data_IF_143395623792
#
_entry.id   IF_143395623792
#
_cell.length_a   1.000
_cell.length_b   1.000
_cell.length_c   1.000
_cell.angle_alpha   90.00
_cell.angle_beta   90.00
_cell.angle_gamma   90.00
#
_symmetry.space_group_name_H-M   'P 1'
#
loop_
_entity.id
_entity.type
_entity.pdbx_description
1 polymer ?
#
# COMPACT_ATOMS: atom_id res chain seq x y z
N UNK A 1 -30.98 -20.73 -26.34
CA UNK A 1 -29.84 -20.97 -25.38
C UNK A 1 -29.33 -22.65 -26.43
N UNK A 2 -28.21 -22.09 -27.26
CA UNK A 2 -27.77 -23.47 -28.43
C UNK A 2 -27.37 -24.49 -27.69
N UNK A 3 -28.52 -25.34 -27.24
CA UNK A 3 -27.95 -26.82 -27.00
C UNK A 3 -27.26 -27.50 -27.64
N UNK A 4 -26.09 -28.42 -26.98
CA UNK A 4 -25.36 -29.52 -28.16
C UNK A 4 -24.10 -29.38 -28.92
N UNK A 5 -23.65 -27.97 -28.76
CA UNK A 5 -22.27 -27.64 -29.48
C UNK A 5 -21.34 -27.69 -29.25
N UNK A 6 -20.97 -28.58 -28.04
CA UNK A 6 -19.98 -28.94 -27.24
C UNK A 6 -19.04 -27.65 -26.83
N UNK A 7 -18.10 -27.69 -25.75
CA UNK A 7 -17.41 -26.46 -24.78
C UNK A 7 -17.19 -25.53 -26.11
N UNK A 8 -17.73 -24.85 -25.91
CA UNK A 8 -17.29 -22.97 -26.73
C UNK A 8 -16.44 -22.66 -26.32
N UNK A 9 -15.57 -23.07 -25.41
CA UNK A 9 -14.44 -22.23 -25.31
C UNK A 9 -13.39 -23.35 -24.68
N UNK A 10 -12.34 -22.62 -24.86
CA UNK A 10 -10.76 -23.49 -25.83
C UNK A 10 -9.74 -22.54 -24.69
N UNK A 11 -9.09 -23.30 -23.55
CA UNK A 11 -7.79 -22.28 -23.31
C UNK A 11 -6.83 -21.91 -24.71
N UNK A 12 -6.42 -20.41 -24.23
CA UNK A 12 -5.83 -20.01 -25.06
C UNK A 12 -3.86 -20.87 -24.63
N UNK A 13 -3.68 -21.19 -23.53
CA UNK A 13 -2.48 -21.73 -22.97
C UNK A 13 -2.67 -23.29 -23.30
N UNK A 14 -1.61 -24.03 -23.62
CA UNK A 14 -1.62 -25.56 -23.86
C UNK A 14 -1.60 -26.44 -22.42
N UNK A 15 -1.87 -27.72 -22.94
CA UNK A 15 -2.29 -28.27 -21.69
C UNK A 15 -1.23 -29.30 -21.86
N UNK A 16 -1.08 -30.23 -20.62
CA UNK A 16 -0.17 -31.49 -20.22
C UNK A 16 0.56 -31.91 -21.18
N UNK A 17 -0.14 -32.52 -22.51
CA UNK A 17 0.49 -33.01 -23.55
C UNK A 17 1.13 -31.90 -24.20
N UNK A 18 0.50 -31.03 -24.27
CA UNK A 18 1.57 -29.93 -25.59
C UNK A 18 2.64 -29.24 -24.87
N UNK A 19 2.67 -29.57 -23.63
CA UNK A 19 3.88 -28.74 -22.88
C UNK A 19 4.88 -30.36 -22.94
N UNK A 20 4.44 -31.61 -22.65
CA UNK A 20 5.44 -32.46 -23.11
C UNK A 20 5.88 -32.32 -24.67
N UNK A 21 4.90 -32.47 -25.66
CA UNK A 21 5.29 -32.74 -26.74
C UNK A 21 6.26 -31.53 -27.40
N UNK A 22 6.18 -30.29 -26.78
CA UNK A 22 7.08 -28.76 -26.99
C UNK A 22 7.98 -29.24 -26.29
N UNK A 23 8.52 -29.63 -25.25
CA UNK A 23 9.82 -30.04 -24.14
C UNK A 23 10.76 -30.68 -24.71
N UNK A 24 9.81 -31.95 -25.07
CA UNK A 24 10.31 -33.13 -26.26
C UNK A 24 10.74 -32.46 -27.64
N UNK A 25 10.40 -31.93 -28.29
CA UNK A 25 10.65 -31.60 -29.89
C UNK A 25 12.15 -30.65 -29.68
N UNK A 26 11.73 -29.99 -28.12
CA UNK A 26 12.99 -28.69 -28.24
C UNK A 26 14.20 -29.30 -28.06
N UNK A 27 14.20 -30.45 -26.89
CA UNK A 27 15.16 -31.40 -25.98
C UNK A 27 16.16 -30.56 -25.32
N UNK A 28 15.60 -29.36 -24.37
CA UNK A 28 16.55 -28.88 -23.95
C UNK A 28 17.35 -28.78 -23.52
N UNK A 29 18.94 -28.18 -23.02
CA UNK A 29 19.98 -28.59 -22.26
C UNK A 29 19.61 -27.80 -21.11
N UNK A 30 19.04 -26.64 -20.75
CA UNK A 30 18.25 -26.50 -19.55
C UNK A 30 17.21 -26.16 -19.78
N UNK A 31 15.88 -25.71 -18.75
CA UNK A 31 14.88 -25.01 -18.63
C UNK A 31 14.31 -24.35 -17.80
N UNK A 32 13.58 -23.33 -17.97
CA UNK A 32 13.39 -22.92 -17.04
C UNK A 32 11.50 -22.26 -17.29
N UNK A 33 10.79 -23.09 -16.38
CA UNK A 33 9.31 -22.60 -16.37
C UNK A 33 8.70 -21.22 -16.23
N UNK A 34 8.13 -20.50 -17.32
CA UNK A 34 7.33 -19.30 -17.08
C UNK A 34 6.50 -19.27 -17.47
N UNK A 35 5.76 -17.64 -16.89
CA UNK A 35 3.92 -17.67 -16.85
C UNK A 35 3.36 -18.26 -15.72
N UNK A 36 2.76 -18.60 -15.19
CA UNK A 36 2.13 -18.78 -14.22
C UNK A 36 2.21 -18.59 -12.68
N UNK A 37 1.41 -18.75 -11.90
CA UNK A 37 1.93 -19.00 -10.26
C UNK A 37 2.77 -19.77 -9.99
N UNK A 38 4.02 -19.27 -8.96
CA UNK A 38 4.57 -20.73 -8.24
C UNK A 38 4.40 -22.05 -8.34
N UNK A 39 3.44 -22.13 -7.78
CA UNK A 39 3.31 -23.77 -7.79
C UNK A 39 3.10 -24.53 -9.25
N UNK A 40 1.92 -24.00 -10.37
CA UNK A 40 2.30 -24.11 -11.64
C UNK A 40 3.20 -24.08 -11.92
N UNK A 41 4.55 -23.07 -12.08
CA UNK A 41 6.08 -23.70 -12.38
C UNK A 41 6.48 -24.58 -11.76
N UNK A 42 6.38 -24.86 -10.48
CA UNK A 42 6.72 -26.37 -10.05
C UNK A 42 6.71 -27.44 -10.80
N UNK A 43 5.30 -27.12 -10.70
CA UNK A 43 4.55 -28.61 -11.56
C UNK A 43 4.91 -28.82 -12.69
N UNK A 44 5.19 -27.26 -13.84
CA UNK A 44 5.84 -27.46 -15.02
C UNK A 44 7.28 -28.26 -15.07
N UNK A 45 8.28 -28.14 -13.91
CA UNK A 45 9.26 -28.59 -13.73
C UNK A 45 9.32 -29.76 -13.93
N UNK A 46 8.30 -30.57 -12.80
CA UNK A 46 8.52 -31.80 -12.62
C UNK A 46 8.12 -32.59 -13.78
N UNK A 47 7.08 -31.85 -14.36
CA UNK A 47 6.44 -32.66 -15.55
C UNK A 47 7.83 -32.67 -16.57
N UNK A 48 8.53 -31.71 -16.84
CA UNK A 48 9.95 -31.74 -18.03
C UNK A 48 11.00 -32.55 -17.09
N UNK A 49 11.18 -33.17 -15.80
CA UNK A 49 11.68 -33.72 -15.28
C UNK A 49 11.28 -35.18 -16.00
N UNK A 50 10.06 -35.81 -15.41
CA UNK A 50 9.60 -37.17 -15.44
C UNK A 50 9.01 -37.68 -16.85
N UNK A 51 8.65 -36.37 -17.78
CA UNK A 51 8.19 -36.70 -18.75
C UNK A 51 9.27 -36.69 -20.81
N UNK A 52 10.46 -35.53 -19.70
CA UNK A 52 10.96 -35.26 -21.14
C UNK A 52 12.20 -34.94 -20.31
N UNK A 53 12.96 -35.92 -19.67
CA UNK A 53 14.20 -36.51 -18.74
C UNK A 53 15.22 -35.36 -19.24
N UNK A 54 14.73 -34.21 -18.86
CA UNK A 54 15.63 -33.23 -18.54
C UNK A 54 16.16 -32.98 -17.01
N UNK A 55 17.67 -33.06 -16.70
CA UNK A 55 17.93 -33.38 -15.63
C UNK A 55 17.28 -32.03 -14.45
N UNK A 56 16.95 -32.68 -13.26
CA UNK A 56 17.22 -31.44 -12.21
C UNK A 56 17.89 -30.18 -11.88
N UNK A 57 18.83 -30.76 -11.83
CA UNK A 57 20.07 -29.83 -12.44
C UNK A 57 20.18 -28.68 -13.37
N UNK A 58 19.75 -28.67 -13.98
CA UNK A 58 19.12 -27.96 -15.62
C UNK A 58 18.06 -27.55 -15.20
N UNK A 59 17.00 -27.89 -14.75
CA UNK A 59 15.50 -26.97 -14.44
C UNK A 59 15.79 -25.67 -13.32
N UNK A 60 15.19 -24.64 -13.86
CA UNK A 60 15.21 -23.25 -12.99
C UNK A 60 14.24 -22.70 -12.62
N UNK A 61 13.75 -23.44 -11.29
CA UNK A 61 12.55 -22.98 -11.33
C UNK A 61 12.67 -20.72 -10.34
N UNK A 62 12.45 -20.24 -11.29
CA UNK A 62 12.90 -19.00 -10.83
C UNK A 62 11.12 -17.77 -10.26
N UNK A 63 11.31 -16.85 -9.68
CA UNK A 63 10.93 -16.26 -8.97
C UNK A 63 11.48 -14.71 -9.59
N UNK A 64 10.77 -13.87 -9.42
CA UNK A 64 10.40 -12.24 -9.99
C UNK A 64 11.69 -11.88 -9.10
N UNK A 65 12.44 -11.48 -10.40
CA UNK A 65 14.12 -10.71 -10.19
C UNK A 65 15.48 -11.73 -9.97
N UNK A 66 15.01 -12.93 -9.77
CA UNK A 66 15.98 -14.39 -10.19
C UNK A 66 17.31 -14.14 -11.06
N UNK A 67 17.86 -13.98 -11.05
CA UNK A 67 18.91 -14.06 -12.20
C UNK A 67 19.59 -15.46 -12.20
N UNK A 68 19.22 -15.69 -13.55
CA UNK A 68 20.07 -16.92 -14.39
C UNK A 68 21.44 -16.45 -15.08
N UNK A 69 22.59 -16.83 -14.66
CA UNK A 69 23.89 -16.96 -15.55
C UNK A 69 24.25 -18.01 -16.39
N UNK A 70 23.89 -17.61 -17.82
CA UNK A 70 24.57 -18.81 -18.71
C UNK A 70 25.59 -18.39 -19.48
N UNK A 71 26.71 -19.36 -19.02
CA UNK A 71 28.20 -19.19 -20.02
C UNK A 71 28.39 -20.61 -20.72
N UNK A 72 29.22 -20.74 -21.34
CA UNK A 72 30.03 -21.55 -22.15
C UNK A 72 29.80 -22.94 -20.79
N UNK A 73 30.56 -22.98 -19.98
CA UNK A 73 30.62 -23.49 -18.90
C UNK A 73 29.35 -24.41 -18.07
N UNK A 74 28.27 -23.39 -18.68
CA UNK A 74 27.06 -23.92 -17.57
C UNK A 74 25.99 -23.04 -17.22
N UNK A 75 24.92 -23.27 -16.90
CA UNK A 75 24.15 -22.32 -16.48
C UNK A 75 24.12 -22.38 -15.09
N UNK A 76 23.58 -21.54 -13.99
CA UNK A 76 23.52 -21.27 -12.54
C UNK A 76 22.60 -20.08 -12.07
N UNK A 77 22.04 -19.92 -10.96
CA UNK A 77 21.51 -18.86 -10.26
C UNK A 77 22.66 -17.92 -9.49
N UNK A 78 22.92 -16.81 -10.04
CA UNK A 78 23.72 -16.05 -10.11
C UNK A 78 23.47 -14.84 -8.39
N UNK A 79 21.80 -14.42 -8.88
CA UNK A 79 21.60 -13.41 -7.19
C UNK A 79 20.16 -13.44 -7.46
N UNK A 80 20.13 -11.97 -6.98
CA UNK A 80 18.27 -11.42 -7.46
C UNK A 80 18.76 -10.39 -7.35
N UNK A 81 17.85 -9.68 -8.41
CA UNK A 81 17.55 -8.09 -8.19
C UNK A 81 16.26 -8.08 -7.43
N UNK A 82 16.21 -6.34 -7.05
CA UNK A 82 15.17 -5.78 -6.40
C UNK A 82 14.31 -5.43 -7.79
N UNK A 83 12.88 -6.16 -7.21
CA UNK A 83 11.61 -5.84 -8.35
C UNK A 83 10.32 -5.74 -7.30
N UNK A 84 9.03 -5.21 -8.22
CA UNK A 84 8.19 -4.82 -7.37
C UNK A 84 7.21 -4.03 -8.55
N UNK A 85 5.88 -4.12 -7.90
CA UNK A 85 4.81 -3.80 -8.57
C UNK A 85 4.97 -2.29 -8.30
N UNK A 86 4.33 -1.34 -9.52
CA UNK A 86 4.05 -0.39 -9.23
C UNK A 86 1.98 -0.44 -9.51
N UNK A 87 1.97 0.28 -8.46
CA UNK A 87 -0.12 0.39 -8.51
C UNK A 87 -0.17 1.64 -9.14
N UNK A 88 -1.12 1.83 -10.12
CA UNK A 88 -1.68 2.75 -10.36
C UNK A 88 -3.36 2.73 -10.08
N UNK A 89 -3.85 4.30 -9.81
CA UNK A 89 -5.35 4.16 -10.15
C UNK A 89 -5.73 4.44 -11.48
N UNK A 90 -7.02 4.85 -11.48
CA UNK A 90 -8.37 5.28 -12.41
C UNK A 90 -7.65 7.08 -12.78
N UNK A 91 -6.91 7.41 -12.52
CA UNK A 91 -6.45 9.06 -12.72
C UNK A 91 -4.88 8.49 -13.33
N UNK A 92 -4.04 7.62 -13.50
CA UNK A 92 -3.19 6.79 -13.57
C UNK A 92 -1.87 7.64 -12.80
N UNK A 93 -1.89 7.97 -11.54
CA UNK A 93 -1.37 8.36 -10.31
C UNK A 93 -0.92 7.08 -9.60
N UNK A 94 0.24 7.01 -9.66
CA UNK A 94 0.85 6.08 -8.55
C UNK A 94 0.28 5.45 -6.68
N UNK A 95 0.21 4.73 -6.84
CA UNK A 95 -0.69 4.67 -4.96
C UNK A 95 0.34 3.66 -4.78
N UNK A 96 0.70 4.02 -3.23
CA UNK A 96 1.46 3.75 -2.28
C UNK A 96 0.80 2.78 -1.74
N UNK A 97 1.58 1.35 -1.70
CA UNK A 97 1.23 0.14 -1.19
C UNK A 97 0.16 0.47 0.26
N UNK A 98 0.78 0.93 1.14
CA UNK A 98 0.31 1.94 2.32
C UNK A 98 -1.48 2.13 1.98
N UNK A 99 -1.66 2.82 1.08
CA UNK A 99 -3.25 3.23 0.82
C UNK A 99 -3.46 2.02 0.64
N UNK A 100 -3.41 1.30 -0.53
CA UNK A 100 -3.97 -0.43 -0.76
C UNK A 100 -4.33 -1.05 0.93
N UNK A 101 -2.68 -0.88 1.38
CA UNK A 101 -3.39 -1.89 3.09
C UNK A 101 -4.64 -1.48 3.81
N UNK A 102 -4.64 -0.05 3.95
CA UNK A 102 -5.66 0.80 4.37
C UNK A 102 -7.04 0.37 3.59
N UNK A 103 -6.91 0.30 2.60
CA UNK A 103 -8.52 0.26 1.73
C UNK A 103 -8.86 -1.08 1.89
N UNK A 104 -7.83 -2.21 2.18
CA UNK A 104 -8.06 -3.72 2.07
C UNK A 104 -8.67 -3.65 3.23
N UNK A 105 -8.19 -3.18 4.02
CA UNK A 105 -8.06 -3.52 5.76
C UNK A 105 -9.57 -2.45 6.07
N UNK A 106 -9.94 -1.25 5.48
CA UNK A 106 -11.19 -1.15 5.65
C UNK A 106 -12.87 -1.31 4.82
N UNK A 107 -12.03 -2.28 3.49
CA UNK A 107 -12.91 -3.05 3.33
C UNK A 107 -13.30 -4.26 3.68
N UNK A 108 -12.53 -4.64 4.58
CA UNK A 108 -12.96 -5.84 5.63
C UNK A 108 -13.52 -5.91 6.65
N UNK A 109 -12.51 -4.89 7.18
CA UNK A 109 -13.17 -4.78 8.85
C UNK A 109 -14.27 -3.46 9.32
N UNK A 110 -13.83 -2.66 7.92
CA UNK A 110 -14.56 -0.85 8.09
C UNK A 110 -13.63 0.11 9.30
N UNK A 111 -15.03 1.09 9.45
CA UNK A 111 -13.71 2.09 10.34
C UNK A 111 -14.51 2.74 12.02
N UNK A 112 -14.30 3.08 12.88
CA UNK A 112 -14.32 3.46 13.83
C UNK A 112 -14.01 4.60 14.32
N UNK A 113 -14.66 5.60 14.42
CA UNK A 113 -13.88 7.47 14.36
C UNK A 113 -14.78 7.83 15.87
N UNK A 114 -13.60 8.25 16.67
CA UNK A 114 -14.04 8.73 17.86
C UNK A 114 -13.68 10.46 17.73
N UNK A 115 -14.62 11.40 18.18
CA UNK A 115 -14.16 12.26 18.00
C UNK A 115 -14.97 12.94 19.44
N UNK A 116 -13.69 14.47 19.93
CA UNK A 116 -13.43 14.37 21.75
C UNK A 116 -13.39 15.53 20.97
N UNK A 117 -14.26 16.69 21.79
CA UNK A 117 -13.87 18.17 22.28
C UNK A 117 -13.75 18.34 23.15
N UNK A 118 -12.23 18.90 23.21
CA UNK A 118 -12.07 19.53 24.92
C UNK A 118 -11.74 21.28 24.71
N UNK A 119 -11.73 21.64 26.21
CA UNK A 119 -11.69 22.85 26.09
C UNK A 119 -10.14 22.88 26.13
N UNK A 120 -9.04 23.97 25.55
CA UNK A 120 -8.05 24.53 25.62
C UNK A 120 -7.73 25.02 26.99
N UNK A 121 -6.56 24.58 27.78
CA UNK A 121 -6.57 25.13 29.14
C UNK A 121 -7.08 23.94 30.22
N UNK A 122 -8.17 23.90 30.23
CA UNK A 122 -8.65 23.20 31.14
C UNK A 122 -8.57 21.72 30.95
N UNK A 123 -8.62 20.72 29.60
CA UNK A 123 -8.71 19.78 29.02
C UNK A 123 -10.21 19.37 29.28
N UNK A 124 -11.20 19.76 29.80
CA UNK A 124 -12.16 19.47 30.33
C UNK A 124 -13.58 19.37 28.69
N UNK A 125 -13.96 18.13 28.41
CA UNK A 125 -14.67 17.33 27.40
C UNK A 125 -15.94 18.77 27.57
N UNK A 126 -16.42 19.27 26.17
CA UNK A 126 -17.17 20.58 25.88
C UNK A 126 -18.22 19.52 25.63
N UNK A 127 -18.20 18.25 24.71
CA UNK A 127 -19.52 17.65 24.40
C UNK A 127 -19.27 16.39 25.24
N UNK A 128 -20.13 15.45 24.56
CA UNK A 128 -19.98 14.03 24.92
C UNK A 128 -19.27 12.90 23.60
N UNK A 129 -18.45 12.83 23.40
CA UNK A 129 -17.81 11.92 22.79
C UNK A 129 -18.69 11.67 21.52
N UNK A 130 -18.25 12.38 20.45
CA UNK A 130 -19.31 11.66 18.76
C UNK A 130 -18.45 10.41 18.46
N UNK A 131 -19.48 9.51 17.74
CA UNK A 131 -19.07 7.78 17.63
C UNK A 131 -19.25 7.85 16.27
N UNK A 132 -18.66 7.59 15.37
CA UNK A 132 -18.82 7.16 13.88
C UNK A 132 -18.52 6.03 13.00
N UNK A 133 -19.59 4.91 13.19
CA UNK A 133 -18.60 3.40 12.65
C UNK A 133 -19.56 3.39 11.08
N UNK A 134 -18.27 3.14 10.21
CA UNK A 134 -18.80 2.90 8.99
C UNK A 134 -18.45 1.43 8.24
N UNK A 135 -19.09 0.97 8.01
CA UNK A 135 -18.67 -1.10 7.33
C UNK A 135 -18.05 -1.81 8.52
N UNK A 136 -18.63 -1.36 9.79
CA UNK A 136 -18.20 -2.08 10.87
C UNK A 136 -19.16 -2.88 11.33
N UNK A 137 -19.96 -1.73 12.28
CA UNK A 137 -21.44 -2.23 13.36
C UNK A 137 -22.19 -1.22 13.31
N UNK A 138 -23.20 -1.40 12.63
CA UNK A 138 -24.86 -0.59 12.82
C UNK A 138 -25.01 -0.21 14.02
N UNK A 139 -25.07 1.63 14.18
CA UNK A 139 -25.10 2.04 15.63
C UNK A 139 -26.51 2.47 16.36
N UNK A 140 -26.94 1.43 15.76
CA UNK A 140 -28.76 1.29 15.97
C UNK A 140 -28.89 -0.43 16.52
N UNK A 141 -28.24 -1.56 16.13
CA UNK A 141 -27.99 -2.41 17.00
C UNK A 141 -27.41 -2.73 17.82
N UNK A 142 -25.98 -1.49 18.51
CA UNK A 142 -25.17 -1.53 19.37
C UNK A 142 -25.39 -0.67 20.38
N UNK A 143 -26.28 -0.09 20.72
CA UNK A 143 -26.47 1.22 21.59
C UNK A 143 -25.74 1.32 22.75
N UNK A 144 -26.04 -0.87 23.60
CA UNK A 144 -24.88 -0.46 25.10
C UNK A 144 -24.02 -0.63 24.63
N UNK A 145 -23.23 -1.38 23.64
CA UNK A 145 -22.04 -1.12 23.15
C UNK A 145 -21.26 0.80 23.28
N UNK A 146 -21.88 1.07 22.63
CA UNK A 146 -21.47 2.76 22.21
C UNK A 146 -22.25 3.43 23.45
N UNK A 147 -22.60 3.45 24.50
CA UNK A 147 -23.25 3.84 25.53
C UNK A 147 -21.76 3.51 26.58
N UNK A 148 -21.24 2.37 26.38
CA UNK A 148 -19.96 1.98 27.43
C UNK A 148 -18.97 2.78 26.97
N UNK A 149 -18.60 2.38 25.48
CA UNK A 149 -17.59 3.17 25.10
C UNK A 149 -17.60 4.65 25.08
N UNK A 150 -18.59 5.17 25.59
CA UNK A 150 -18.92 7.02 25.44
C UNK A 150 -18.58 7.30 27.52
N UNK A 151 -18.81 6.06 27.77
CA UNK A 151 -19.06 6.28 29.30
C UNK A 151 -17.18 5.81 29.77
N UNK A 152 -16.52 4.78 28.75
CA UNK A 152 -15.16 4.87 29.27
C UNK A 152 -14.88 6.04 28.83
N UNK A 153 -15.00 6.68 27.37
CA UNK A 153 -14.05 8.06 26.89
C UNK A 153 -14.12 8.89 27.79
N UNK A 154 -15.61 9.04 28.40
CA UNK A 154 -15.32 10.17 29.14
C UNK A 154 -14.41 10.35 30.63
N UNK A 155 -14.91 9.04 30.75
CA UNK A 155 -13.71 8.74 32.52
C UNK A 155 -11.90 8.48 31.79
N UNK A 156 -12.00 8.18 31.06
CA UNK A 156 -10.26 8.17 30.38
C UNK A 156 -9.81 9.39 30.13
N UNK A 157 -11.13 10.61 29.86
CA UNK A 157 -10.42 12.08 29.33
C UNK A 157 -10.44 12.90 30.33
N UNK A 158 -11.34 12.63 31.36
CA UNK A 158 -11.09 13.23 32.64
C UNK A 158 -10.04 12.69 33.66
N UNK A 159 -9.91 11.40 33.35
CA UNK A 159 -8.45 11.01 34.60
C UNK A 159 -7.32 11.63 34.19
N UNK A 160 -6.99 11.83 32.67
CA UNK A 160 -5.71 11.87 31.10
C UNK A 160 -5.77 13.57 31.65
N UNK A 161 -6.88 14.19 31.30
CA UNK A 161 -6.80 16.09 31.71
C UNK A 161 -6.42 16.65 33.06
N UNK A 162 -6.41 15.76 33.89
CA UNK A 162 -7.09 16.76 35.22
C UNK A 162 -5.78 17.27 35.94
N UNK A 163 -4.66 16.97 35.15
CA UNK A 163 -3.67 17.75 36.31
C UNK A 163 -2.07 18.08 35.44
N UNK A 164 -1.77 17.79 33.89
CA UNK A 164 -0.71 18.20 33.59
C UNK A 164 -0.80 18.99 32.05
N UNK A 165 0.59 19.54 31.49
CA UNK A 165 0.72 19.57 30.12
C UNK A 165 0.74 18.01 29.38
N UNK A 166 -0.38 17.63 28.58
CA UNK A 166 -0.95 16.68 28.03
C UNK A 166 -0.68 16.41 26.53
N UNK A 167 0.63 15.50 26.43
CA UNK A 167 1.02 15.37 25.17
C UNK A 167 -0.44 14.78 24.30
N UNK A 168 -1.43 15.04 23.30
CA UNK A 168 -2.34 14.55 22.40
C UNK A 168 -2.41 13.53 21.72
N UNK A 169 -1.06 13.35 21.41
CA UNK A 169 -0.61 12.49 20.56
C UNK A 169 -0.30 10.80 21.41
N UNK A 170 -0.35 10.90 22.74
CA UNK A 170 -0.47 9.76 23.50
C UNK A 170 -1.54 9.62 23.58
N UNK A 171 -2.10 10.58 23.94
CA UNK A 171 -3.72 10.07 24.47
C UNK A 171 -4.54 9.46 22.90
N UNK A 172 -4.37 9.98 21.96
CA UNK A 172 -4.48 9.42 20.53
C UNK A 172 -4.52 7.80 20.66
N UNK A 173 -3.11 7.44 20.77
CA UNK A 173 -2.72 6.23 20.70
C UNK A 173 -2.93 5.43 21.86
N UNK A 174 -3.29 6.00 23.45
CA UNK A 174 -4.03 4.96 24.41
C UNK A 174 -5.35 4.54 23.97
N UNK A 175 -5.90 6.01 23.33
CA UNK A 175 -7.52 5.78 23.11
C UNK A 175 -7.97 4.47 22.07
N UNK A 176 -6.83 5.10 20.60
CA UNK A 176 -6.61 3.77 19.54
C UNK A 176 -6.59 2.34 20.39
N UNK A 177 -5.82 2.30 20.95
CA UNK A 177 -5.21 0.56 21.53
C UNK A 177 -6.76 0.12 22.22
N UNK A 178 -6.76 1.26 23.35
CA UNK A 178 -7.97 0.46 24.60
C UNK A 178 -9.36 -0.10 23.99
N UNK A 179 -9.84 1.14 22.45
CA UNK A 179 -11.22 0.60 21.64
C UNK A 179 -10.61 -0.08 21.00
N UNK A 180 -9.58 -0.66 20.58
CA UNK A 180 -9.27 -1.67 19.50
C UNK A 180 -9.20 -2.98 20.25
N UNK A 181 -8.56 -2.92 21.68
CA UNK A 181 -9.57 -4.30 22.69
C UNK A 181 -10.62 -4.33 22.83
N UNK A 182 -11.33 -3.28 23.50
CA UNK A 182 -13.21 -3.03 23.74
C UNK A 182 -13.85 -3.90 22.43
N UNK A 183 -13.23 -3.42 21.36
CA UNK A 183 -14.17 -3.74 19.94
C UNK A 183 -14.31 -4.80 19.47
N UNK A 184 -13.03 -5.46 19.60
CA UNK A 184 -12.24 -7.10 19.46
C UNK A 184 -13.06 -7.88 20.29
N UNK A 185 -12.93 -7.23 21.61
CA UNK A 185 -13.52 -8.11 22.54
C UNK A 185 -15.12 -8.92 22.47
N UNK A 186 -15.94 -7.50 22.02
CA UNK A 186 -17.47 -8.03 22.00
C UNK A 186 -17.44 -8.53 20.36
N UNK A 187 -17.01 -8.17 19.24
CA UNK A 187 -17.22 -8.37 18.07
C UNK A 187 -16.36 -9.22 17.28
N UNK A 188 -15.22 -9.55 17.89
CA UNK A 188 -14.11 -10.19 17.22
C UNK A 188 -13.55 -9.78 15.99
N UNK A 189 -13.59 -8.28 15.55
CA UNK A 189 -13.83 -7.85 14.48
C UNK A 189 -12.41 -6.53 14.76
N UNK A 190 -11.72 -6.16 13.97
CA UNK A 190 -10.75 -5.05 14.57
C UNK A 190 -10.64 -3.76 13.17
N UNK A 191 -11.70 -3.34 13.84
CA UNK A 191 -11.93 -1.89 12.68
C UNK A 191 -10.87 -1.11 12.53
N UNK A 192 -10.85 0.02 12.02
CA UNK A 192 -9.47 0.94 11.80
C UNK A 192 -10.00 2.09 12.94
N UNK A 193 -9.53 2.42 13.94
CA UNK A 193 -9.81 3.29 15.11
C UNK A 193 -9.00 4.61 14.83
N UNK A 194 -9.82 5.50 14.28
CA UNK A 194 -9.82 7.08 14.41
C UNK A 194 -9.73 8.15 15.32
N UNK A 195 -8.58 8.34 16.24
CA UNK A 195 -9.11 9.22 17.51
C UNK A 195 -8.92 10.51 16.85
N UNK A 196 -9.90 11.62 17.42
CA UNK A 196 -9.81 12.89 16.65
C UNK A 196 -10.05 13.85 17.67
N UNK A 197 -9.25 14.47 17.91
CA UNK A 197 -9.54 15.55 19.81
C UNK A 197 -9.34 16.52 19.23
N UNK A 198 -10.30 17.66 19.09
CA UNK A 198 -10.16 19.04 19.02
C UNK A 198 -10.34 20.25 20.00
N UNK A 199 -9.22 20.69 20.27
CA UNK A 199 -9.42 21.64 21.45
C UNK A 199 -10.03 23.03 21.02
N UNK A 200 -10.89 23.15 21.94
CA UNK A 200 -11.75 24.63 21.40
C UNK A 200 -11.29 25.89 22.70
N UNK A 201 -10.92 27.25 22.32
CA UNK A 201 -10.83 27.79 23.06
C UNK A 201 -10.86 29.40 22.46
N UNK A 202 -11.62 30.46 23.32
CA UNK A 202 -12.30 31.38 23.36
C UNK A 202 -11.22 32.54 23.21
N UNK A 203 -10.86 32.88 22.30
CA UNK A 203 -10.22 33.94 22.26
C UNK A 203 -10.92 35.29 21.69
N UNK A 204 -11.50 36.11 22.18
CA UNK A 204 -11.54 37.66 21.64
C UNK A 204 -10.42 38.38 21.84
N UNK A 205 -9.46 39.10 21.32
CA UNK A 205 -8.38 39.61 21.20
C UNK A 205 -8.11 40.64 20.29
N UNK A 206 -8.77 41.45 19.88
CA UNK A 206 -8.10 42.68 18.79
C UNK A 206 -6.62 43.05 18.98
N UNK A 207 -5.96 43.47 17.85
CA UNK A 207 -4.60 43.96 17.97
C UNK A 207 -4.70 45.21 18.00
N UNK A 208 -5.19 45.91 18.72
CA UNK A 208 -4.65 47.12 18.56
C UNK A 208 -3.20 47.91 18.21
N UNK A 209 -2.80 47.53 17.12
CA UNK A 209 -0.96 48.53 16.75
C UNK A 209 -1.19 49.95 17.13
N UNK A 210 -0.96 50.07 18.53
CA UNK A 210 -0.68 51.41 18.87
C UNK A 210 0.97 51.47 18.21
N UNK A 211 1.20 52.48 17.64
CA UNK A 211 2.40 53.20 16.50
C UNK A 211 3.49 53.37 18.07
N UNK A 212 4.83 53.40 18.41
CA UNK A 212 5.60 54.09 18.29
C UNK A 212 7.03 53.45 17.84
N UNK A 213 8.03 54.81 17.38
CA UNK A 213 9.04 54.72 16.50
C UNK A 213 10.65 54.41 17.50
N UNK A 214 11.33 53.89 16.78
CA UNK A 214 12.75 54.02 16.66
C UNK A 214 13.66 53.91 18.28
N UNK A 215 14.29 53.44 18.06
CA UNK A 215 16.14 53.65 17.85
C UNK A 215 16.84 53.14 18.21
N UNK A 216 17.71 52.55 16.85
CA UNK A 216 19.24 51.88 17.29
C UNK A 216 19.77 51.25 17.72
N UNK A 217 20.65 50.17 17.80
CA UNK A 217 21.45 50.19 16.77
C UNK A 217 22.62 48.80 16.70
N UNK A 218 22.70 47.81 15.86
CA UNK A 218 23.74 46.80 16.29
C UNK A 218 23.64 45.72 14.97
N UNK A 219 23.84 45.54 13.58
CA UNK A 219 24.77 44.62 12.66
C UNK A 219 25.53 43.84 13.13
N UNK A 220 25.64 42.59 12.70
CA UNK A 220 27.08 42.31 11.92
C UNK A 220 26.43 40.97 10.54
N UNK A 221 26.75 41.45 9.58
CA UNK A 221 26.87 41.05 8.01
C UNK A 221 26.13 39.56 7.86
N UNK A 222 26.01 39.63 6.73
CA UNK A 222 25.22 37.97 5.86
C UNK A 222 25.84 36.90 6.04
N UNK A 223 25.58 35.72 6.45
CA UNK A 223 26.29 34.55 6.08
C UNK A 223 26.11 34.09 4.96
N UNK A 224 26.81 33.10 4.07
CA UNK A 224 27.10 33.02 2.62
C UNK A 224 26.22 31.73 2.73
N UNK A 225 25.49 31.76 1.66
CA UNK A 225 24.25 30.30 1.32
C UNK A 225 25.39 29.32 0.40
N UNK A 226 25.25 28.01 1.33
CA UNK A 226 25.77 27.27 0.68
C UNK A 226 25.70 26.58 -0.85
N UNK A 227 26.41 26.23 -1.15
CA UNK A 227 26.43 25.84 -2.98
C UNK A 227 25.31 24.21 -2.66
N UNK A 228 24.76 24.69 -3.65
CA UNK A 228 24.15 22.98 -3.91
C UNK A 228 25.13 21.92 -4.61
N UNK A 229 24.67 20.79 -3.65
CA UNK A 229 25.43 19.86 -4.36
C UNK A 229 25.23 19.35 -5.63
N UNK A 230 26.36 19.20 -6.75
CA UNK A 230 25.98 18.79 -8.43
C UNK A 230 26.32 17.17 -7.94
N UNK A 231 24.75 16.72 -8.23
CA UNK A 231 24.45 15.22 -8.39
C UNK A 231 24.98 15.01 -9.94
N UNK A 232 25.59 13.70 -10.16
CA UNK A 232 25.93 13.35 -11.59
C UNK A 232 24.68 13.72 -12.50
N UNK A 233 25.21 13.57 -14.22
CA UNK A 233 23.74 13.65 -15.02
C UNK A 233 23.20 12.48 -15.13
N UNK A 234 21.86 12.12 -14.83
CA UNK A 234 21.04 11.12 -15.70
C UNK A 234 21.45 9.97 -16.45
N UNK A 235 22.06 8.89 -15.93
CA UNK A 235 22.82 7.92 -17.08
C UNK A 235 21.29 7.74 -18.19
N UNK A 236 21.33 7.96 -19.27
CA UNK A 236 20.46 7.91 -20.52
C UNK A 236 20.36 6.14 -21.11
N UNK A 237 19.63 5.44 -20.33
CA UNK A 237 19.85 3.90 -21.57
C UNK A 237 20.08 3.94 -22.99
N UNK A 238 20.85 3.01 -23.67
CA UNK A 238 21.04 3.67 -25.04
C UNK A 238 19.82 3.26 -25.54
N UNK A 239 18.90 4.13 -26.11
CA UNK A 239 17.32 3.97 -26.82
C UNK A 239 17.11 3.20 -28.38
N UNK A 240 18.27 3.11 -28.61
CA UNK A 240 18.09 2.76 -30.29
C UNK A 240 17.57 0.77 -30.03
N UNK A 241 16.98 0.56 -29.43
CA UNK A 241 16.34 -0.82 -29.56
C UNK A 241 14.47 -0.18 -29.27
N UNK A 242 14.46 0.65 -28.77
CA UNK A 242 12.40 0.84 -28.07
C UNK A 242 12.13 1.94 -29.02
N UNK A 243 12.11 1.81 -30.27
CA UNK A 243 11.73 3.05 -31.07
C UNK A 243 11.25 1.89 -32.14
N UNK A 244 10.14 1.51 -32.15
CA UNK A 244 9.42 1.06 -33.65
C UNK A 244 9.17 2.16 -34.92
N UNK A 245 10.35 2.62 -35.33
CA UNK A 245 9.91 3.63 -36.95
C UNK A 245 8.57 3.53 -37.01
N UNK A 246 7.61 4.47 -36.75
CA UNK A 246 6.20 4.81 -37.29
C UNK A 246 6.54 4.72 -38.87
N UNK A 247 5.85 3.90 -39.68
CA UNK A 247 6.00 3.40 -41.22
C UNK A 247 5.08 5.39 -41.27
N UNK A 248 5.54 5.57 -42.18
CA UNK A 248 4.47 6.91 -42.64
C UNK A 248 3.24 6.35 -43.46
N UNK A 249 2.11 6.76 -42.86
CA UNK A 249 1.23 6.57 -43.91
C UNK A 249 1.29 6.75 -45.21
N UNK A 250 1.56 6.23 -46.12
CA UNK A 250 1.04 6.26 -47.21
C UNK A 250 0.31 4.79 -47.83
N UNK A 251 -0.63 4.54 -47.94
CA UNK A 251 -0.76 3.61 -49.61
C UNK A 251 -1.12 2.47 -49.00
N UNK A 252 -2.13 1.98 -48.85
CA UNK A 252 -2.83 0.70 -49.50
C UNK A 252 -3.89 0.38 -49.55
N UNK A 253 -4.89 -0.12 -50.55
CA UNK A 253 -5.76 0.01 -50.97
C UNK A 253 -7.09 -0.85 -50.24
N UNK A 254 -7.97 -0.88 -49.77
CA UNK A 254 -8.74 -1.60 -49.53
C UNK A 254 -9.37 -2.95 -50.61
N UNK A 255 -9.13 -4.03 -49.98
CA UNK A 255 -9.67 -5.40 -50.95
C UNK A 255 -10.34 -5.76 -49.64
#
# INVERSE_FOLDING_TARGET
>A
HLTGVGPLHLSGHGYYDDHVKLISALNPTYYMPIHGEFHMLVHNAELAEKECAVPRDNIFVCDSGDVIEITPSGAKKSGRIPVGGIMYDDSGAIVSEVVLKDRIHMATEGMFVVVLTVQRGSGRLMTSPDIISRGFIYLRDSEELMGMIRQYLKQKVARSFGNKKIDLDVIKKELKDEITHILYDQTRRTPIVIPVINEVGGGGGGQSQGRDNASRQGKPGPKNPSQPKKFPPRQVPDTDVVDPALRSKTETRAY
#
